data_IF_498180745053
#
_entry.id   IF_498180745053
#
_cell.length_a   1.000
_cell.length_b   1.000
_cell.length_c   1.000
_cell.angle_alpha   90.00
_cell.angle_beta   90.00
_cell.angle_gamma   90.00
#
_symmetry.space_group_name_H-M   'P 1'
#
loop_
_entity.id
_entity.type
_entity.pdbx_description
1 polymer ?
#
# COMPACT_ATOMS: atom_id res chain seq x y z
N UNK A 1 13.07 -12.14 -7.76
CA UNK A 1 13.52 -12.78 -8.51
C UNK A 1 14.35 -14.23 -7.60
N UNK A 2 14.49 -14.98 -8.31
CA UNK A 2 15.14 -16.21 -8.01
C UNK A 2 16.19 -16.36 -7.86
N UNK A 3 17.50 -16.94 -6.40
CA UNK A 3 18.31 -16.48 -6.73
C UNK A 3 19.19 -17.33 -7.46
N UNK A 4 20.06 -17.25 -7.88
CA UNK A 4 21.51 -17.42 -9.10
C UNK A 4 21.78 -18.89 -7.96
N UNK A 5 22.34 -19.89 -8.96
CA UNK A 5 23.36 -20.86 -8.39
C UNK A 5 24.29 -20.21 -7.54
N UNK A 6 24.90 -19.56 -8.02
CA UNK A 6 26.13 -19.08 -6.64
C UNK A 6 26.00 -19.06 -5.48
N UNK A 7 24.82 -17.81 -5.46
CA UNK A 7 24.14 -17.48 -4.38
C UNK A 7 23.59 -18.34 -3.31
N UNK A 8 22.72 -19.23 -4.47
CA UNK A 8 21.99 -20.59 -3.44
C UNK A 8 23.48 -21.42 -2.55
N UNK A 9 24.65 -21.52 -3.46
CA UNK A 9 25.86 -22.76 -2.75
C UNK A 9 26.55 -21.91 -1.78
N UNK A 10 26.72 -20.35 -1.87
CA UNK A 10 27.35 -19.61 -0.57
C UNK A 10 26.48 -19.92 1.03
N UNK A 11 24.97 -19.61 0.80
CA UNK A 11 24.19 -19.78 2.05
C UNK A 11 23.84 -21.79 2.23
N UNK A 12 23.77 -22.52 1.49
CA UNK A 12 23.22 -23.85 1.48
C UNK A 12 23.80 -24.20 2.45
N UNK A 13 25.17 -23.96 3.06
CA UNK A 13 25.69 -24.90 4.43
C UNK A 13 24.91 -24.09 5.83
N UNK A 14 24.53 -22.91 5.80
CA UNK A 14 23.64 -22.59 6.91
C UNK A 14 21.84 -23.27 6.53
N UNK A 15 21.36 -23.41 5.12
CA UNK A 15 20.05 -23.90 5.23
C UNK A 15 19.72 -24.87 5.43
N UNK A 16 21.56 -25.79 5.51
CA UNK A 16 21.03 -27.16 5.88
C UNK A 16 21.42 -27.69 7.14
N UNK A 17 21.39 -26.46 8.07
CA UNK A 17 21.87 -26.25 9.71
C UNK A 17 20.53 -26.70 9.90
N UNK A 18 20.50 -27.71 11.22
CA UNK A 18 19.35 -28.24 12.47
C UNK A 18 18.63 -27.10 12.63
N UNK A 19 19.23 -25.93 12.81
CA UNK A 19 19.22 -24.09 13.49
C UNK A 19 17.49 -23.76 12.47
N UNK A 20 18.03 -23.84 11.08
CA UNK A 20 16.95 -23.32 10.37
C UNK A 20 15.95 -23.68 9.62
N UNK A 21 14.75 -23.35 10.04
CA UNK A 21 13.81 -23.88 9.17
C UNK A 21 12.85 -22.83 8.45
N UNK A 22 13.03 -24.11 6.85
CA UNK A 22 12.62 -22.91 5.88
C UNK A 22 11.17 -22.65 5.60
N UNK A 23 10.27 -21.81 5.27
CA UNK A 23 8.85 -21.73 4.61
C UNK A 23 8.84 -21.16 3.70
N UNK A 24 8.23 -22.10 2.48
CA UNK A 24 7.79 -21.36 1.15
C UNK A 24 6.91 -20.97 0.88
N UNK A 25 6.56 -19.89 0.99
CA UNK A 25 5.45 -18.83 0.75
C UNK A 25 3.92 -19.58 -0.27
N UNK A 26 5.04 -20.38 -1.44
CA UNK A 26 4.13 -20.58 -2.39
C UNK A 26 3.30 -21.82 -2.19
N UNK A 27 4.10 -22.64 -1.14
CA UNK A 27 3.91 -23.93 -0.85
C UNK A 27 3.35 -23.85 0.51
N UNK A 28 2.41 -22.49 1.56
CA UNK A 28 2.13 -22.35 2.67
C UNK A 28 0.26 -23.14 2.36
N UNK A 29 -0.47 -24.38 2.32
CA UNK A 29 -2.08 -24.38 2.46
C UNK A 29 -2.26 -23.11 3.32
N UNK A 30 -3.43 -22.36 2.56
CA UNK A 30 -4.50 -21.37 3.07
C UNK A 30 -5.32 -21.67 2.87
N UNK A 31 -6.18 -21.51 4.73
CA UNK A 31 -7.57 -21.65 3.89
C UNK A 31 -8.33 -20.41 5.28
N UNK A 32 -9.66 -20.28 5.04
CA UNK A 32 -10.30 -19.37 5.79
C UNK A 32 -9.88 -18.75 7.28
N UNK A 33 -9.66 -20.38 7.90
CA UNK A 33 -8.78 -20.76 9.60
C UNK A 33 -7.29 -20.53 9.52
N UNK A 34 -7.09 -19.72 8.85
CA UNK A 34 -5.22 -19.87 8.57
C UNK A 34 -5.38 -18.14 9.14
N UNK A 35 -4.93 -18.24 10.16
CA UNK A 35 -4.31 -16.32 10.85
C UNK A 35 -3.85 -15.44 9.46
N UNK A 36 -5.19 -14.56 9.96
CA UNK A 36 -4.84 -13.17 8.78
C UNK A 36 -3.98 -12.89 8.28
N UNK A 37 -2.57 -12.56 9.17
CA UNK A 37 -1.29 -12.13 8.67
C UNK A 37 -0.94 -13.03 7.60
N UNK A 38 -0.80 -14.29 7.81
CA UNK A 38 -0.48 -15.49 6.65
C UNK A 38 -1.20 -15.52 5.24
N UNK A 39 -2.40 -15.08 5.60
CA UNK A 39 -3.34 -15.11 4.50
C UNK A 39 -2.85 -13.78 3.51
N UNK A 40 -2.86 -12.35 4.32
CA UNK A 40 -2.07 -11.25 3.49
C UNK A 40 -1.11 -11.64 2.45
N UNK A 41 0.12 -12.26 3.78
CA UNK A 41 1.41 -12.69 3.20
C UNK A 41 1.24 -13.37 2.04
N UNK A 42 0.35 -14.13 1.39
CA UNK A 42 0.01 -14.84 0.62
C UNK A 42 0.05 -14.10 -0.64
N UNK A 43 -0.93 -13.39 -0.31
CA UNK A 43 -1.33 -12.20 -1.32
C UNK A 43 0.09 -11.75 -2.34
N UNK A 44 1.04 -11.80 -1.74
CA UNK A 44 2.55 -11.94 -2.29
C UNK A 44 2.67 -12.61 -3.26
N UNK A 45 2.21 -13.79 -3.68
CA UNK A 45 2.84 -14.98 -4.11
C UNK A 45 1.47 -15.27 -4.92
N UNK A 46 -0.01 -15.17 -4.70
CA UNK A 46 -0.73 -15.13 -5.42
C UNK A 46 -0.82 -15.11 -6.67
N UNK A 47 -1.50 -15.68 -7.72
CA UNK A 47 -1.56 -16.34 -9.28
C UNK A 47 -2.77 -14.55 -9.53
N UNK A 48 -2.52 -14.08 -10.50
CA UNK A 48 -3.19 -12.94 -10.74
C UNK A 48 -4.84 -13.41 -10.80
N UNK A 49 -5.31 -14.35 -11.34
CA UNK A 49 -6.79 -15.25 -11.51
C UNK A 49 -7.41 -15.50 -10.08
N UNK A 50 -6.70 -15.95 -9.02
CA UNK A 50 -6.92 -16.09 -8.18
C UNK A 50 -6.72 -14.52 -6.57
N UNK A 51 -5.91 -13.86 -6.96
CA UNK A 51 -5.26 -12.72 -6.34
C UNK A 51 -6.78 -11.76 -6.09
N UNK A 52 -7.28 -11.37 -7.30
CA UNK A 52 -8.63 -10.23 -6.93
C UNK A 52 -9.61 -10.97 -5.47
N UNK A 53 -10.12 -11.93 -5.85
CA UNK A 53 -11.05 -13.15 -5.21
C UNK A 53 -10.41 -13.18 -3.37
N UNK A 54 -8.85 -13.30 -3.32
CA UNK A 54 -8.66 -13.75 -2.04
C UNK A 54 -8.43 -12.42 -1.46
N UNK A 55 -8.24 -11.33 -2.32
CA UNK A 55 -8.10 -9.73 -1.20
C UNK A 55 -9.37 -9.06 -1.46
N UNK A 56 -10.40 -9.25 -2.41
CA UNK A 56 -11.57 -8.85 -2.09
C UNK A 56 -11.80 -9.84 -0.63
N UNK A 57 -11.86 -10.56 -0.60
CA UNK A 57 -12.70 -11.22 0.52
C UNK A 57 -11.59 -10.87 1.89
N UNK A 58 -10.64 -10.72 1.83
CA UNK A 58 -9.69 -9.98 2.89
C UNK A 58 -9.98 -8.47 3.32
N UNK A 59 -10.13 -7.87 2.46
CA UNK A 59 -10.98 -6.38 3.00
C UNK A 59 -11.87 -6.75 3.31
N UNK A 60 -12.84 -7.79 3.00
CA UNK A 60 -14.46 -7.51 3.76
C UNK A 60 -14.03 -7.80 4.87
N UNK A 61 -13.35 -9.04 5.23
CA UNK A 61 -13.21 -9.55 6.84
C UNK A 61 -12.31 -8.48 7.58
N UNK A 62 -11.55 -8.22 6.76
CA UNK A 62 -11.06 -6.73 7.46
C UNK A 62 -11.67 -5.65 8.02
N UNK A 63 -12.86 -5.35 7.32
CA UNK A 63 -13.50 -4.40 7.94
C UNK A 63 -14.82 -4.67 9.27
N UNK A 64 -15.32 -6.02 8.57
CA UNK A 64 -15.89 -6.92 9.57
C UNK A 64 -15.35 -7.16 11.01
N UNK A 65 -13.90 -7.81 10.87
CA UNK A 65 -13.55 -8.11 12.60
C UNK A 65 -12.53 -7.07 12.65
N UNK A 66 -12.45 -5.85 12.60
CA UNK A 66 -11.63 -4.40 13.19
C UNK A 66 -12.43 -3.82 13.24
N UNK A 67 -13.04 -3.32 14.83
CA UNK A 67 -14.24 -2.11 15.02
C UNK A 67 -13.37 -1.05 14.90
N UNK A 68 -12.46 -1.03 15.89
CA UNK A 68 -11.13 0.17 15.85
C UNK A 68 -10.43 0.36 14.87
N UNK A 69 -10.89 1.84 14.29
CA UNK A 69 -10.78 2.19 12.80
C UNK A 69 -9.30 2.11 12.54
N UNK A 70 -8.27 2.67 13.51
CA UNK A 70 -6.87 2.62 13.48
C UNK A 70 -6.17 1.46 12.90
N UNK A 71 -6.49 0.18 13.45
CA UNK A 71 -6.40 -1.13 13.04
C UNK A 71 -7.04 -1.56 11.64
N UNK A 72 -7.91 -1.07 11.54
CA UNK A 72 -8.50 -1.39 10.31
C UNK A 72 -7.97 -0.47 9.59
N UNK A 73 -7.75 0.78 9.33
CA UNK A 73 -7.06 1.06 8.61
C UNK A 73 -5.62 0.62 8.03
N UNK A 74 -4.65 0.34 9.15
CA UNK A 74 -3.39 0.01 9.37
C UNK A 74 -3.37 -1.43 8.44
N UNK A 75 -4.88 -2.17 8.54
CA UNK A 75 -4.57 -3.54 7.52
C UNK A 75 -4.99 -3.06 6.15
N UNK A 76 -5.91 -2.47 5.94
CA UNK A 76 -6.26 -1.83 4.68
C UNK A 76 -5.45 -1.02 4.35
N UNK A 77 -4.18 -0.28 4.44
CA UNK A 77 -2.98 0.42 4.31
C UNK A 77 -2.55 -0.68 3.10
N UNK A 78 -2.16 -1.91 4.17
CA UNK A 78 -1.07 -2.89 3.81
C UNK A 78 -2.09 -3.47 2.50
N UNK A 79 -2.84 -3.82 2.98
CA UNK A 79 -3.56 -4.26 1.20
C UNK A 79 -3.89 -3.59 0.07
N UNK A 80 -3.86 -1.72 0.46
CA UNK A 80 -3.89 -1.16 -0.75
C UNK A 80 -2.34 -1.26 -1.29
N UNK A 81 -1.55 -1.08 -1.17
CA UNK A 81 -0.33 -1.11 -1.20
C UNK A 81 0.41 -2.61 -2.15
N UNK A 82 -0.38 -3.63 -1.77
CA UNK A 82 -0.23 -5.34 -1.81
C UNK A 82 -1.06 -5.13 -3.55
N UNK A 83 -2.10 -4.41 -3.44
CA UNK A 83 -2.64 -4.60 -4.58
C UNK A 83 -2.26 -3.52 -5.30
N UNK A 84 -1.90 -2.24 -5.73
CA UNK A 84 -1.42 -1.02 -6.37
C UNK A 84 -0.33 -2.30 -6.86
N UNK A 85 0.58 -2.61 -5.92
CA UNK A 85 2.05 -2.98 -6.69
C UNK A 85 1.46 -4.25 -7.51
N UNK A 86 0.69 -5.01 -7.26
CA UNK A 86 0.15 -6.28 -8.26
C UNK A 86 -0.27 -6.24 -9.11
N UNK A 87 -1.44 -4.85 -9.32
CA UNK A 87 -1.97 -4.65 -10.34
C UNK A 87 -1.83 -3.00 -10.80
N UNK A 88 -0.97 -3.17 -11.35
CA UNK A 88 -0.74 -1.39 -11.34
C UNK A 88 -1.13 -0.41 -13.02
N UNK A 89 -1.98 -1.02 -13.31
CA UNK A 89 -2.89 -0.54 -14.59
C UNK A 89 -4.43 -0.70 -13.79
N UNK A 90 -4.99 -1.05 -12.38
CA UNK A 90 -6.49 -0.88 -11.93
C UNK A 90 -6.59 0.19 -11.60
N UNK A 91 -7.56 0.66 -11.96
CA UNK A 91 -8.18 2.01 -12.09
C UNK A 91 -8.65 2.30 -10.84
N UNK A 92 -8.67 3.64 -9.89
CA UNK A 92 -9.08 4.70 -9.15
C UNK A 92 -10.67 4.06 -8.53
N UNK A 93 -11.46 3.74 -9.64
CA UNK A 93 -12.73 3.45 -9.19
C UNK A 93 -13.21 2.09 -9.14
N UNK A 94 -12.01 1.10 -9.76
CA UNK A 94 -12.04 -0.66 -8.91
C UNK A 94 -11.53 -0.57 -8.27
N UNK A 95 -10.65 0.33 -7.40
CA UNK A 95 -10.08 0.28 -6.10
C UNK A 95 -11.34 1.09 -5.19
N UNK A 96 -11.95 1.63 -5.38
CA UNK A 96 -12.93 2.27 -4.47
C UNK A 96 -14.13 1.25 -4.25
N UNK A 97 -13.99 0.43 -5.35
CA UNK A 97 -15.52 -0.58 -5.80
C UNK A 97 -14.79 -1.69 -4.59
N UNK A 98 -13.46 -2.32 -4.31
CA UNK A 98 -13.14 -2.78 -3.33
C UNK A 98 -12.84 -2.66 -1.99
N UNK A 99 -12.24 -0.91 -1.45
CA UNK A 99 -12.07 -0.79 -0.31
C UNK A 99 -12.95 0.07 0.37
N UNK A 100 -13.97 0.28 -0.35
CA UNK A 100 -14.76 1.65 -0.46
C UNK A 100 -14.05 2.91 -0.18
N UNK A 101 -15.07 4.10 -0.78
CA UNK A 101 -14.79 5.22 -1.32
C UNK A 101 -13.53 5.98 0.35
N UNK A 102 -14.31 6.09 1.25
CA UNK A 102 -14.44 6.07 2.97
C UNK A 102 -13.06 5.82 2.74
N UNK A 103 -12.99 4.75 2.85
CA UNK A 103 -11.94 3.92 3.84
C UNK A 103 -10.17 3.95 2.83
N UNK A 104 -10.63 3.83 1.54
CA UNK A 104 -9.65 4.34 0.32
C UNK A 104 -8.99 5.51 0.72
N UNK A 105 -9.97 6.50 0.47
CA UNK A 105 -9.04 7.63 0.77
C UNK A 105 -8.55 8.06 2.12
N UNK A 106 -8.58 7.34 3.21
CA UNK A 106 -8.49 7.46 4.48
C UNK A 106 -6.91 6.61 4.19
N UNK A 107 -6.92 5.65 3.10
CA UNK A 107 -5.30 4.94 3.30
C UNK A 107 -3.72 5.94 2.75
N UNK A 108 -3.00 5.76 3.46
CA UNK A 108 -1.65 6.31 3.62
C UNK A 108 -1.11 6.92 2.14
N UNK A 109 -1.70 5.84 1.34
CA UNK A 109 -0.61 5.79 -0.36
C UNK A 109 -1.81 6.93 -1.14
N UNK A 110 -3.45 6.63 -1.04
CA UNK A 110 -4.34 7.69 -1.01
C UNK A 110 -3.88 9.27 -0.68
N UNK A 111 -3.85 9.43 0.63
CA UNK A 111 -3.18 10.51 1.00
C UNK A 111 -2.21 11.23 0.40
N UNK A 112 -0.92 10.73 0.25
CA UNK A 112 0.23 10.69 -0.27
C UNK A 112 0.11 11.24 -1.70
N UNK A 113 -1.10 10.92 -2.21
CA UNK A 113 -1.11 10.99 -3.82
C UNK A 113 -2.19 12.09 -4.20
N UNK A 114 -3.28 12.15 -3.05
CA UNK A 114 -3.62 13.48 -3.05
C UNK A 114 -2.86 14.54 -2.50
N UNK A 115 -2.12 15.09 -1.24
CA UNK A 115 -1.15 15.74 -0.84
C UNK A 115 -0.49 15.96 -2.71
N UNK A 116 0.45 15.12 -2.90
CA UNK A 116 1.62 14.95 -4.29
C UNK A 116 0.55 15.93 -5.88
N UNK A 117 -0.58 15.60 -5.69
CA UNK A 117 -1.42 16.10 -7.04
C UNK A 117 -1.60 18.00 -5.93
N UNK A 118 -2.06 18.02 -4.91
CA UNK A 118 -2.24 19.48 -4.33
C UNK A 118 -0.66 19.98 -4.61
N UNK A 119 0.36 19.68 -4.62
CA UNK A 119 1.91 20.34 -4.23
C UNK A 119 2.11 20.61 -5.67
N UNK A 120 1.43 19.98 -6.73
CA UNK A 120 1.79 19.52 -8.31
C UNK A 120 1.52 21.52 -9.06
N UNK A 121 0.47 21.77 -8.14
CA UNK A 121 -0.19 22.92 -8.35
C UNK A 121 -0.27 24.04 -7.81
N UNK A 122 0.83 24.54 -6.60
CA UNK A 122 1.79 25.19 -6.06
C UNK A 122 2.19 26.60 -6.88
N UNK A 123 2.82 26.16 -8.00
CA UNK A 123 3.89 26.80 -8.94
C UNK A 123 2.73 28.09 -9.70
N UNK A 124 1.43 27.31 -10.02
CA UNK A 124 0.63 28.03 -10.81
C UNK A 124 0.02 29.27 -9.79
N UNK A 125 -0.07 28.75 -8.79
CA UNK A 125 -1.00 29.43 -7.61
C UNK A 125 -0.02 30.90 -7.39
N UNK A 126 1.29 30.53 -7.28
CA UNK A 126 2.01 30.96 -6.93
C UNK A 126 1.76 32.38 -7.55
N UNK A 127 2.63 32.02 -9.03
CA UNK A 127 2.75 32.93 -10.59
C UNK A 127 1.28 33.35 -10.80
N UNK A 128 -0.02 33.16 -10.09
CA UNK A 128 -0.76 33.87 -9.80
C UNK A 128 -1.49 35.22 -9.03
N UNK A 129 0.20 35.21 -7.99
CA UNK A 129 0.07 35.77 -6.41
C UNK A 129 -0.44 35.94 -5.59
N UNK A 130 -0.65 34.71 -5.72
CA UNK A 130 -1.67 33.86 -3.50
C UNK A 130 -0.29 33.72 -2.96
N UNK A 131 -0.37 34.47 -2.03
CA UNK A 131 0.84 33.82 -0.99
C UNK A 131 0.77 32.86 -0.55
N UNK A 132 1.72 32.30 0.33
CA UNK A 132 1.73 31.19 0.87
C UNK A 132 1.05 30.23 1.94
N UNK A 133 0.53 31.39 2.43
CA UNK A 133 -0.98 31.20 3.49
C UNK A 133 -2.15 31.08 2.43
N UNK A 134 -2.61 31.85 1.77
CA UNK A 134 -3.61 31.54 0.91
C UNK A 134 -3.57 30.25 0.00
N UNK A 135 -2.63 29.89 -0.33
CA UNK A 135 -1.80 28.41 -1.04
C UNK A 135 -2.55 27.55 -0.11
N UNK A 136 -1.99 27.48 1.24
CA UNK A 136 -2.08 26.76 2.24
C UNK A 136 -3.49 26.38 2.50
N UNK A 137 -4.27 27.36 2.90
CA UNK A 137 -6.09 27.91 3.13
C UNK A 137 -6.55 27.05 1.66
N UNK A 138 -6.47 27.13 0.56
CA UNK A 138 -7.29 27.27 -0.70
C UNK A 138 -6.92 25.44 -0.62
N UNK A 139 -5.49 25.24 -0.62
CA UNK A 139 -5.16 23.37 -0.85
C UNK A 139 -5.28 22.92 0.29
N UNK A 140 -6.11 22.75 1.46
CA UNK A 140 -6.17 22.14 2.83
C UNK A 140 -4.86 21.79 3.27
N UNK A 141 -3.57 22.63 3.10
CA UNK A 141 -1.82 21.49 3.05
C UNK A 141 -1.59 22.30 4.25
N UNK A 142 -0.72 22.03 5.14
CA UNK A 142 0.14 22.97 6.21
C UNK A 142 0.95 23.30 5.46
N UNK A 143 1.51 25.12 6.05
CA UNK A 143 2.11 26.17 5.39
C UNK A 143 3.40 25.72 5.24
N UNK A 144 3.85 24.72 5.76
CA UNK A 144 5.25 23.69 5.93
C UNK A 144 5.38 23.12 4.50
N UNK A 145 4.30 22.16 4.62
CA UNK A 145 4.29 21.68 3.21
C UNK A 145 4.25 22.48 1.79
N UNK A 146 3.83 23.70 2.15
CA UNK A 146 3.70 24.36 0.95
C UNK A 146 5.13 25.10 0.83
N UNK A 147 5.97 25.46 1.74
CA UNK A 147 7.15 26.38 1.58
C UNK A 147 8.15 25.24 1.22
N UNK A 148 8.04 23.80 1.72
CA UNK A 148 9.66 22.85 1.18
C UNK A 148 8.99 22.52 -0.45
N UNK A 149 7.32 22.63 -0.92
CA UNK A 149 7.10 22.18 -2.12
C UNK A 149 7.75 23.42 -3.45
N UNK A 150 7.72 24.44 -2.83
CA UNK A 150 8.67 25.94 -3.02
C UNK A 150 9.92 25.71 -3.18
N UNK A 151 10.44 25.72 -2.10
CA UNK A 151 11.94 25.55 -1.80
C UNK A 151 12.46 23.92 -2.54
N UNK A 152 11.65 23.09 -2.86
CA UNK A 152 11.98 22.08 -4.13
C UNK A 152 12.18 22.49 -5.74
N UNK A 153 11.61 23.67 -5.89
CA UNK A 153 11.40 24.53 -7.21
C UNK A 153 12.72 25.46 -7.43
N UNK A 154 13.28 25.46 -6.53
CA UNK A 154 14.94 26.30 -6.81
C UNK A 154 16.07 25.39 -6.99
#
# INVERSE_FOLDING_TARGET
>A
MEPTERQRESVQPFLDSPLVKRIYLNELEVSETTPLGVQIVQLVVARKKQFLERVTVLINRVKQQFTEENDRLQLLNLLSVIVLEKLPEMSRQELEAMFGIDDLKKTRFAQELMAETKIEVIPNLLKKGFSVEEIAEILELEVEQVRQAIANLN
#
